data_IF_687092025499
#
_entry.id   IF_687092025499
#
_cell.length_a   1.000
_cell.length_b   1.000
_cell.length_c   1.000
_cell.angle_alpha   90.00
_cell.angle_beta   90.00
_cell.angle_gamma   90.00
#
_symmetry.space_group_name_H-M   'P 1'
#
loop_
_entity.id
_entity.type
_entity.pdbx_description
1 polymer ?
2 non-polymer ?
3 water ?
#
# COMPACT_ATOMS: atom_id res chain seq x y z
N UNK A 8 -6.12 25.57 12.61
CA UNK A 8 -5.98 24.76 11.34
C UNK A 8 -5.38 23.27 11.52
N UNK A 9 -6.28 22.26 11.76
CA UNK A 9 -5.99 20.97 12.61
C UNK A 9 -5.16 19.79 12.01
N UNK A 10 -5.66 19.14 10.95
CA UNK A 10 -4.82 18.23 10.17
C UNK A 10 -4.60 18.85 8.83
N UNK A 11 -3.52 19.61 8.70
CA UNK A 11 -3.23 20.33 7.50
C UNK A 11 -2.79 19.36 6.44
N UNK A 12 -3.35 19.42 5.23
CA UNK A 12 -2.84 18.64 4.13
C UNK A 12 -1.37 18.91 3.85
N UNK A 13 -0.62 17.86 3.68
CA UNK A 13 0.76 18.02 3.35
C UNK A 13 1.07 18.77 2.07
N UNK A 14 0.21 18.68 1.05
CA UNK A 14 0.49 19.42 -0.18
C UNK A 14 0.00 20.83 -0.14
N UNK A 15 -1.19 21.08 0.35
CA UNK A 15 -1.80 22.39 0.16
C UNK A 15 -1.97 23.17 1.46
N UNK A 16 -1.81 22.50 2.56
CA UNK A 16 -1.78 23.10 3.86
C UNK A 16 -3.14 23.39 4.44
N UNK A 17 -4.17 23.21 3.63
CA UNK A 17 -5.57 23.34 4.11
C UNK A 17 -6.07 22.12 4.85
N UNK A 18 -7.05 22.28 5.72
CA UNK A 18 -7.46 21.17 6.58
C UNK A 18 -8.12 20.02 5.81
N UNK A 19 -7.93 18.81 6.33
CA UNK A 19 -8.43 17.61 5.72
C UNK A 19 -9.64 17.19 6.54
N UNK A 20 -10.83 17.12 5.97
CA UNK A 20 -11.94 16.56 6.73
C UNK A 20 -12.25 15.16 6.34
N UNK A 21 -13.24 14.61 6.99
CA UNK A 21 -13.48 13.17 6.93
C UNK A 21 -14.28 12.92 5.72
N UNK A 22 -15.06 13.93 5.35
CA UNK A 22 -15.86 13.89 4.14
C UNK A 22 -15.09 14.45 2.91
N UNK A 23 -13.79 14.61 3.08
CA UNK A 23 -12.91 14.62 1.93
C UNK A 23 -12.14 13.31 1.85
N UNK A 24 -12.00 12.84 0.61
CA UNK A 24 -10.97 11.93 0.19
C UNK A 24 -9.62 12.36 0.75
N UNK A 25 -9.20 11.68 1.80
CA UNK A 25 -7.88 11.85 2.45
C UNK A 25 -7.08 10.49 2.60
N UNK A 26 -5.75 10.52 2.39
CA UNK A 26 -4.87 9.41 2.74
C UNK A 26 -3.79 9.79 3.71
N UNK A 27 -3.44 8.88 4.60
CA UNK A 27 -2.34 9.11 5.52
C UNK A 27 -1.13 8.58 4.92
N UNK A 28 -0.02 9.23 5.18
CA UNK A 28 1.20 8.71 4.68
C UNK A 28 1.77 7.85 5.74
N UNK A 29 1.57 6.54 5.63
CA UNK A 29 2.04 5.65 6.65
C UNK A 29 3.50 5.33 6.41
N UNK A 30 3.96 5.50 5.17
CA UNK A 30 5.43 5.42 4.88
C UNK A 30 6.42 6.15 5.85
N UNK A 31 5.98 7.17 6.56
CA UNK A 31 6.88 7.86 7.47
C UNK A 31 6.19 9.04 8.15
N UNK A 32 6.25 10.23 7.51
CA UNK A 32 5.79 11.51 8.11
C UNK A 32 4.45 11.54 8.91
N UNK A 33 3.52 10.65 8.61
CA UNK A 33 2.20 10.60 9.27
C UNK A 33 1.31 11.80 9.00
N UNK A 34 1.64 12.57 7.95
CA UNK A 34 0.77 13.63 7.43
C UNK A 34 -0.34 13.07 6.53
N UNK A 35 -1.53 13.69 6.61
CA UNK A 35 -2.64 13.42 5.71
C UNK A 35 -2.51 14.23 4.43
N UNK A 36 -3.08 13.73 3.33
CA UNK A 36 -3.13 14.45 2.05
C UNK A 36 -4.52 14.38 1.38
N UNK A 37 -5.03 15.47 0.84
CA UNK A 37 -6.22 15.32 0.09
C UNK A 37 -5.82 14.51 -1.03
N UNK A 38 -6.60 13.47 -1.28
CA UNK A 38 -6.48 12.72 -2.50
C UNK A 38 -6.33 13.57 -3.73
N UNK A 39 -7.03 14.70 -3.85
CA UNK A 39 -6.90 15.53 -5.03
C UNK A 39 -5.54 16.09 -5.11
N UNK A 40 -5.04 16.68 -4.04
CA UNK A 40 -3.68 17.25 -4.05
C UNK A 40 -2.60 16.29 -4.38
N UNK A 41 -2.76 15.02 -4.05
CA UNK A 41 -1.73 14.02 -4.37
C UNK A 41 -1.76 13.57 -5.83
N UNK A 42 -2.81 13.96 -6.57
CA UNK A 42 -3.01 13.52 -7.95
C UNK A 42 -3.53 12.11 -8.21
N UNK A 43 -4.04 11.45 -7.18
CA UNK A 43 -4.37 10.02 -7.24
C UNK A 43 -5.80 9.88 -7.60
N UNK A 44 -6.09 8.95 -8.50
CA UNK A 44 -7.45 8.74 -8.98
C UNK A 44 -8.38 8.18 -7.91
N UNK A 45 -9.68 8.41 -8.10
CA UNK A 45 -10.69 7.83 -7.26
C UNK A 45 -10.57 6.34 -7.31
N UNK A 46 -10.19 5.80 -8.44
CA UNK A 46 -10.05 4.39 -8.59
C UNK A 46 -8.84 3.81 -7.82
N UNK A 47 -7.71 4.52 -7.78
CA UNK A 47 -6.60 4.09 -6.93
C UNK A 47 -6.96 4.31 -5.51
N UNK A 48 -7.55 5.44 -5.22
CA UNK A 48 -7.83 5.82 -3.85
C UNK A 48 -8.75 4.85 -3.13
N UNK A 49 -9.77 4.33 -3.82
CA UNK A 49 -10.87 3.63 -3.17
C UNK A 49 -10.45 2.23 -2.91
N UNK A 50 -9.55 1.78 -3.74
CA UNK A 50 -8.99 0.51 -3.65
C UNK A 50 -7.92 0.48 -2.54
N UNK A 51 -7.04 1.46 -2.52
CA UNK A 51 -6.12 1.58 -1.42
C UNK A 51 -6.85 1.58 -0.15
N UNK A 52 -7.89 2.40 -0.05
CA UNK A 52 -8.58 2.49 1.19
C UNK A 52 -9.47 1.27 1.50
N UNK A 53 -9.72 0.42 0.53
CA UNK A 53 -10.45 -0.81 0.81
C UNK A 53 -9.55 -1.99 1.21
N UNK A 54 -8.37 -2.12 0.60
CA UNK A 54 -7.32 -3.02 1.11
C UNK A 54 -6.59 -2.50 2.43
N UNK A 55 -6.81 -3.18 3.55
CA UNK A 55 -6.26 -2.71 4.81
C UNK A 55 -4.81 -3.04 4.80
N UNK A 56 -4.49 -4.18 4.21
CA UNK A 56 -3.13 -4.61 4.16
C UNK A 56 -2.23 -3.77 3.19
N UNK A 57 -2.81 -2.83 2.44
CA UNK A 57 -2.02 -1.88 1.58
C UNK A 57 -1.86 -0.54 2.27
N UNK A 58 -0.69 0.08 2.08
CA UNK A 58 -0.38 1.36 2.72
C UNK A 58 0.48 2.25 1.85
N UNK A 59 0.36 3.55 2.04
CA UNK A 59 0.81 4.48 1.02
C UNK A 59 1.86 5.43 1.53
N UNK A 60 2.62 6.00 0.64
CA UNK A 60 3.59 6.94 1.05
C UNK A 60 3.60 8.06 0.11
N UNK A 61 3.87 9.23 0.61
CA UNK A 61 3.77 10.40 -0.23
C UNK A 61 5.00 10.60 -1.05
N UNK A 62 4.88 11.56 -1.96
CA UNK A 62 5.90 11.85 -2.90
C UNK A 62 7.25 12.17 -2.28
N UNK A 63 7.22 12.81 -1.12
CA UNK A 63 8.38 13.25 -0.41
C UNK A 63 9.07 12.08 0.33
N UNK A 64 8.29 11.20 0.94
CA UNK A 64 8.85 10.07 1.71
C UNK A 64 9.35 8.96 0.88
N UNK A 65 8.80 8.82 -0.30
CA UNK A 65 9.23 7.82 -1.25
C UNK A 65 10.50 8.28 -1.97
N UNK A 66 10.69 9.60 -1.98
CA UNK A 66 11.88 10.24 -2.56
C UNK A 66 13.17 9.95 -1.76
N UNK A 67 13.09 9.89 -0.42
CA UNK A 67 14.34 9.70 0.36
C UNK A 67 14.96 8.27 0.30
N UNK B 8 17.72 -20.79 -7.33
CA UNK B 8 17.61 -20.36 -5.85
C UNK B 8 16.11 -20.11 -5.28
N UNK B 9 15.68 -20.91 -4.26
CA UNK B 9 14.25 -20.99 -3.76
C UNK B 9 13.78 -19.70 -3.06
N UNK B 10 12.62 -19.19 -3.48
CA UNK B 10 11.83 -18.21 -2.66
C UNK B 10 10.56 -18.88 -2.08
N UNK B 11 10.61 -19.32 -0.82
CA UNK B 11 9.41 -19.92 -0.37
C UNK B 11 8.33 -18.87 0.00
N UNK B 12 7.12 -19.08 -0.52
CA UNK B 12 5.97 -18.27 -0.20
C UNK B 12 5.75 -18.31 1.28
N UNK B 13 5.68 -17.17 1.93
CA UNK B 13 5.65 -17.15 3.36
C UNK B 13 4.40 -17.74 3.93
N UNK B 14 3.50 -18.24 3.06
CA UNK B 14 2.23 -18.87 3.50
C UNK B 14 2.19 -20.38 3.23
N UNK B 15 2.61 -20.77 2.06
CA UNK B 15 2.56 -22.14 1.68
C UNK B 15 3.94 -22.85 1.56
N UNK B 16 5.03 -22.11 1.58
CA UNK B 16 6.29 -22.77 1.66
C UNK B 16 6.80 -23.21 0.31
N UNK B 17 6.00 -23.01 -0.75
CA UNK B 17 6.38 -23.43 -2.13
C UNK B 17 7.01 -22.33 -2.95
N UNK B 18 7.75 -22.67 -3.98
CA UNK B 18 8.49 -21.64 -4.58
C UNK B 18 7.60 -20.64 -5.29
N UNK B 19 8.07 -19.39 -5.34
CA UNK B 19 7.49 -18.27 -6.10
C UNK B 19 8.30 -18.08 -7.38
N UNK B 20 7.64 -18.20 -8.53
CA UNK B 20 8.29 -18.12 -9.83
C UNK B 20 7.71 -17.00 -10.55
N UNK B 21 8.16 -16.86 -11.77
CA UNK B 21 7.91 -15.68 -12.51
C UNK B 21 6.59 -15.68 -13.16
N UNK B 22 6.07 -16.83 -13.44
CA UNK B 22 4.82 -16.92 -14.15
C UNK B 22 3.60 -16.80 -13.22
N UNK B 23 3.81 -16.39 -11.95
CA UNK B 23 2.81 -16.37 -10.83
C UNK B 23 2.65 -15.00 -10.22
N UNK B 24 1.43 -14.54 -10.00
CA UNK B 24 1.24 -13.28 -9.30
C UNK B 24 1.80 -13.43 -7.89
N UNK B 25 2.71 -12.54 -7.49
CA UNK B 25 3.36 -12.60 -6.17
C UNK B 25 3.58 -11.23 -5.65
N UNK B 26 3.73 -11.12 -4.35
CA UNK B 26 3.77 -9.84 -3.73
C UNK B 26 4.75 -9.90 -2.58
N UNK B 27 5.62 -8.89 -2.44
CA UNK B 27 6.66 -8.85 -1.42
C UNK B 27 6.13 -8.12 -0.23
N UNK B 28 6.36 -8.64 0.96
CA UNK B 28 6.05 -7.88 2.17
C UNK B 28 7.12 -6.89 2.52
N UNK B 29 6.90 -5.63 2.21
CA UNK B 29 7.87 -4.63 2.56
C UNK B 29 7.50 -3.92 3.86
N UNK B 30 6.36 -4.27 4.47
CA UNK B 30 6.17 -3.73 5.84
C UNK B 30 7.37 -4.19 6.70
N UNK B 31 7.75 -5.45 6.58
CA UNK B 31 8.64 -5.95 7.53
C UNK B 31 9.51 -7.08 7.11
N UNK B 32 9.09 -8.31 7.34
CA UNK B 32 9.87 -9.51 6.95
C UNK B 32 10.07 -9.21 5.54
N UNK B 33 10.70 -10.00 4.76
CA UNK B 33 10.53 -9.60 3.40
C UNK B 33 10.37 -10.76 2.57
N UNK B 34 9.34 -11.53 2.85
CA UNK B 34 9.12 -12.78 2.11
C UNK B 34 8.18 -12.47 1.01
N UNK B 35 8.22 -13.32 -0.01
CA UNK B 35 7.37 -13.26 -1.16
C UNK B 35 6.16 -14.11 -0.84
N UNK B 36 4.99 -13.71 -1.33
CA UNK B 36 3.77 -14.49 -1.18
C UNK B 36 3.10 -14.55 -2.51
N UNK B 37 2.48 -15.68 -2.81
CA UNK B 37 1.71 -15.80 -3.99
C UNK B 37 0.52 -15.04 -3.66
N UNK B 38 0.12 -14.23 -4.60
CA UNK B 38 -1.13 -13.55 -4.58
C UNK B 38 -2.28 -14.43 -4.18
N UNK B 39 -2.42 -15.62 -4.80
CA UNK B 39 -3.50 -16.56 -4.45
C UNK B 39 -3.54 -16.90 -2.98
N UNK B 40 -2.41 -17.31 -2.39
CA UNK B 40 -2.38 -17.53 -0.93
C UNK B 40 -2.85 -16.39 0.00
N UNK B 41 -2.63 -15.15 -0.37
CA UNK B 41 -2.98 -14.10 0.51
C UNK B 41 -4.46 -13.88 0.44
N UNK B 42 -5.07 -14.48 -0.58
CA UNK B 42 -6.46 -14.21 -0.86
C UNK B 42 -6.65 -12.79 -1.36
N UNK B 43 -5.66 -12.28 -2.06
CA UNK B 43 -5.71 -10.93 -2.57
C UNK B 43 -6.31 -11.04 -3.95
N UNK B 44 -7.13 -10.06 -4.32
CA UNK B 44 -7.85 -10.08 -5.61
C UNK B 44 -6.94 -9.52 -6.68
N UNK B 45 -7.28 -9.76 -7.93
CA UNK B 45 -6.42 -9.34 -8.98
C UNK B 45 -6.38 -7.82 -9.15
N UNK B 46 -7.46 -7.13 -8.80
CA UNK B 46 -7.52 -5.69 -8.95
C UNK B 46 -6.63 -4.98 -7.94
N UNK B 47 -6.70 -5.41 -6.67
CA UNK B 47 -5.76 -5.01 -5.60
C UNK B 47 -4.38 -5.37 -5.96
N UNK B 48 -4.17 -6.57 -6.45
CA UNK B 48 -2.86 -6.95 -6.97
C UNK B 48 -2.33 -6.02 -8.10
N UNK B 49 -3.10 -5.78 -9.13
CA UNK B 49 -2.67 -4.83 -10.12
C UNK B 49 -2.36 -3.45 -9.56
N UNK B 50 -3.16 -2.93 -8.65
CA UNK B 50 -2.83 -1.62 -8.05
C UNK B 50 -1.56 -1.66 -7.28
N UNK B 51 -1.38 -2.67 -6.46
CA UNK B 51 -0.22 -2.72 -5.62
C UNK B 51 1.05 -2.82 -6.46
N UNK B 52 1.05 -3.67 -7.50
CA UNK B 52 2.26 -3.78 -8.38
C UNK B 52 2.51 -2.60 -9.29
N UNK B 53 1.53 -2.23 -10.13
CA UNK B 53 1.49 -0.87 -10.72
C UNK B 53 2.10 0.22 -9.79
N UNK B 54 1.31 0.75 -8.83
CA UNK B 54 1.72 1.92 -7.93
C UNK B 54 2.93 1.74 -6.93
N UNK B 55 4.01 2.48 -7.14
CA UNK B 55 5.22 2.31 -6.32
C UNK B 55 5.10 2.97 -4.91
N UNK B 56 4.18 3.92 -4.79
CA UNK B 56 3.78 4.52 -3.55
C UNK B 56 3.02 3.58 -2.58
N UNK B 57 2.34 2.57 -3.13
CA UNK B 57 1.56 1.62 -2.35
C UNK B 57 2.42 0.42 -2.02
N UNK B 58 2.69 0.17 -0.73
CA UNK B 58 3.43 -1.02 -0.31
C UNK B 58 2.56 -1.94 0.47
N UNK B 59 2.90 -3.23 0.46
CA UNK B 59 2.08 -4.28 1.09
C UNK B 59 2.81 -4.91 2.27
N UNK B 60 2.02 -5.25 3.27
CA UNK B 60 2.48 -6.06 4.39
C UNK B 60 1.61 -7.28 4.62
N UNK B 61 2.23 -8.40 4.96
CA UNK B 61 1.52 -9.61 5.28
C UNK B 61 0.80 -9.58 6.60
N UNK B 62 -0.01 -10.61 6.81
CA UNK B 62 -0.97 -10.63 7.88
C UNK B 62 -0.24 -10.62 9.16
N UNK B 63 0.93 -11.24 9.20
CA UNK B 63 1.75 -11.33 10.42
C UNK B 63 2.39 -10.02 10.81
N UNK B 64 2.85 -9.23 9.84
CA UNK B 64 3.54 -7.99 10.16
C UNK B 64 2.55 -6.90 10.41
N UNK B 65 1.47 -6.89 9.63
CA UNK B 65 0.39 -5.91 9.84
C UNK B 65 -0.27 -6.12 11.21
N UNK B 66 -0.67 -7.38 11.49
CA UNK B 66 -1.12 -7.87 12.83
C UNK B 66 -0.38 -7.28 14.00
N UNK B 67 0.94 -7.55 14.08
CA UNK B 67 1.80 -6.92 15.13
C UNK B 67 2.81 -5.80 14.70
X LIG C 1 -4.63 19.29 0.05
X LIG D 1 5.11 11.19 3.61
X LIG E 1 1.97 -19.59 -1.79
X LIG F 1 5.53 -9.70 6.46
#
# INVERSE_FOLDING_TARGET
HGHSSSDPVYPCGICTNEVNDDQDAILCEASCQKWFHRICTGMTETAYGLLTAEASAVWGCDTCMAD
HGHSSSDPVYPCGICTNEVNDDQDAILCEASCQKWFHRICTGMTETAYGLLTAEASAVWGCDTCMAD
ZN ZN
ZN ZN
ZN ZN
ZN ZN
#
